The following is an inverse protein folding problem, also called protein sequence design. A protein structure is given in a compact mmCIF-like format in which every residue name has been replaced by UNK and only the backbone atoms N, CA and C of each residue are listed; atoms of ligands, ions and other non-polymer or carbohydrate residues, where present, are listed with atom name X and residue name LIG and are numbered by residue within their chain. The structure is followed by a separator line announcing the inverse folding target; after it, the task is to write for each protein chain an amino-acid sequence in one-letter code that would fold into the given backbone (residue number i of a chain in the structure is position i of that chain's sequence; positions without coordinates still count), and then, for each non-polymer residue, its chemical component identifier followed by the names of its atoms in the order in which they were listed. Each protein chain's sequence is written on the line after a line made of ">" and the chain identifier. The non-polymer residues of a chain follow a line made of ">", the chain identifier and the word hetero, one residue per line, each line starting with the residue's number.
data_IF_565928699230
#
_entry.id   IF_565928699230
#
_cell.length_a   1.000
_cell.length_b   1.000
_cell.length_c   1.000
_cell.angle_alpha   90.00
_cell.angle_beta   90.00
_cell.angle_gamma   90.00
#
_symmetry.space_group_name_H-M   'P 1'
#
loop_
_entity.id
_entity.type
_entity.pdbx_description
1 polymer ?
#
# COMPACT_ATOMS: atom_id res chain seq x y z
N UNK A 1 -14.90 -5.20 6.85
CA UNK A 1 -15.02 -4.12 5.83
C UNK A 1 -13.68 -3.49 5.80
N UNK A 2 -13.08 -4.19 4.61
CA UNK A 2 -11.58 -3.54 4.15
C UNK A 2 -11.69 -2.19 3.35
N UNK A 3 -11.37 -1.24 3.90
CA UNK A 3 -11.59 -0.21 3.70
C UNK A 3 -10.44 0.30 2.59
N UNK A 4 -10.29 -0.31 1.15
CA UNK A 4 -9.52 0.65 0.58
C UNK A 4 -9.06 2.02 0.86
N UNK A 5 -8.25 2.57 1.44
CA UNK A 5 -8.12 3.39 1.42
C UNK A 5 -7.75 4.40 0.41
N UNK A 6 -9.03 4.85 -0.27
CA UNK A 6 -9.03 5.98 -1.26
C UNK A 6 -8.74 7.27 -1.10
N UNK A 7 -7.44 7.36 -1.08
CA UNK A 7 -7.05 8.72 -1.04
C UNK A 7 -7.96 9.85 -2.41
N UNK A 8 -8.70 10.06 -1.71
CA UNK A 8 -9.19 11.36 -2.26
C UNK A 8 -8.56 12.54 -2.50
N UNK A 9 -7.69 12.21 -3.57
CA UNK A 9 -6.98 13.46 -3.92
C UNK A 9 -7.76 13.94 -5.38
N UNK A 10 -8.66 14.58 -5.58
CA UNK A 10 -9.22 15.11 -6.16
C UNK A 10 -7.96 15.79 -7.25
N UNK A 11 -7.29 15.27 -8.22
CA UNK A 11 -7.07 16.27 -9.66
C UNK A 11 -7.49 15.40 -10.53
N UNK A 12 -8.83 15.95 -11.25
CA UNK A 12 -9.42 15.62 -12.65
C UNK A 12 -8.32 15.54 -13.78
N UNK A 13 -7.33 14.74 -14.02
CA UNK A 13 -6.58 14.75 -15.12
C UNK A 13 -7.59 14.36 -16.44
N UNK A 14 -8.46 14.59 -17.26
CA UNK A 14 -9.04 13.80 -18.12
C UNK A 14 -7.90 13.62 -18.83
N UNK A 15 -8.20 11.79 -18.54
CA UNK A 15 -7.17 11.27 -19.45
C UNK A 15 -8.34 11.14 -20.92
N UNK A 16 -8.21 11.50 -21.96
CA UNK A 16 -8.62 11.25 -22.88
C UNK A 16 -8.39 10.08 -23.60
N UNK A 17 -9.48 9.28 -23.70
CA UNK A 17 -9.69 7.68 -23.81
C UNK A 17 -8.76 8.05 -25.41
N UNK A 18 -7.73 7.29 -25.92
CA UNK A 18 -7.01 7.17 -27.31
C UNK A 18 -8.01 6.28 -27.53
N UNK A 19 -8.97 6.66 -28.64
CA UNK A 19 -9.85 5.38 -29.10
C UNK A 19 -8.45 4.58 -30.23
N UNK A 20 -8.21 3.41 -30.09
CA UNK A 20 -8.00 2.78 -31.20
C UNK A 20 -6.66 2.63 -31.74
N UNK A 21 -6.07 1.64 -30.69
CA UNK A 21 -5.53 0.55 -32.17
C UNK A 21 -5.12 -0.99 -31.17
N UNK A 22 -6.02 -1.90 -32.10
CA UNK A 22 -5.51 -2.81 -31.07
C UNK A 22 -4.25 -3.74 -31.92
N UNK A 23 -3.38 -3.24 -31.19
CA UNK A 23 -2.13 -3.58 -31.06
C UNK A 23 -1.88 -5.15 -30.76
N UNK A 24 -1.96 -5.82 -31.86
CA UNK A 24 -1.63 -6.89 -31.50
C UNK A 24 -0.06 -6.88 -30.40
N UNK A 25 -0.74 -7.54 -29.40
CA UNK A 25 1.09 -8.00 -28.24
C UNK A 25 2.31 -8.68 -28.91
N UNK A 26 2.67 -8.07 -29.90
CA UNK A 26 3.52 -8.71 -30.82
C UNK A 26 4.83 -8.77 -30.41
N UNK A 27 5.16 -7.64 -29.16
CA UNK A 27 6.58 -7.63 -28.66
C UNK A 27 6.70 -7.25 -27.03
N UNK A 28 6.37 -8.68 -26.78
CA UNK A 28 6.25 -9.33 -25.22
C UNK A 28 5.60 -8.00 -24.10
N UNK A 29 5.96 -8.79 -23.07
CA UNK A 29 5.45 -7.83 -21.85
C UNK A 29 5.73 -6.42 -21.95
N UNK A 30 4.94 -5.38 -21.15
CA UNK A 30 5.53 -4.00 -21.25
C UNK A 30 6.08 -3.67 -19.98
N UNK A 31 7.47 -2.94 -19.75
CA UNK A 31 7.57 -2.48 -18.55
C UNK A 31 7.44 -1.20 -18.22
N UNK A 32 7.42 -0.22 -16.99
CA UNK A 32 6.67 0.44 -16.39
C UNK A 32 8.24 0.61 -15.37
N UNK A 33 8.74 2.01 -15.09
CA UNK A 33 9.24 2.53 -14.16
C UNK A 33 8.81 3.49 -13.36
N UNK A 34 8.34 3.76 -11.97
CA UNK A 34 7.95 5.03 -11.14
C UNK A 34 8.32 5.32 -10.20
N UNK A 35 8.13 6.57 -10.07
CA UNK A 35 8.34 7.00 -8.18
C UNK A 35 7.08 7.64 -7.56
N UNK A 36 7.00 7.55 -6.52
CA UNK A 36 6.21 8.47 -5.52
C UNK A 36 6.78 9.11 -4.06
N UNK A 37 6.02 10.08 -4.53
CA UNK A 37 6.19 10.71 -3.19
C UNK A 37 4.62 11.06 -2.40
N UNK A 38 4.71 10.70 -1.00
CA UNK A 38 3.05 11.26 -0.56
C UNK A 38 3.44 11.88 0.96
N UNK A 39 2.80 13.14 1.19
CA UNK A 39 3.35 13.82 2.54
C UNK A 39 1.64 14.05 2.85
N UNK A 40 1.27 13.13 3.74
CA UNK A 40 -0.24 13.41 4.12
C UNK A 40 -0.66 13.47 5.92
N UNK A 41 -1.15 14.57 6.04
CA UNK A 41 -1.67 15.11 7.33
C UNK A 41 -3.15 13.96 7.31
N UNK A 42 -3.13 13.36 8.14
CA UNK A 42 -4.78 12.71 8.51
C UNK A 42 -5.04 13.07 9.91
N UNK A 43 -6.53 13.91 10.07
CA UNK A 43 -7.32 13.97 11.26
C UNK A 43 -7.26 12.67 11.74
N UNK A 44 -7.19 12.77 13.11
CA UNK A 44 -7.92 12.06 14.27
C UNK A 44 -9.54 11.95 13.73
N UNK A 45 -9.70 10.79 14.22
CA UNK A 45 -11.30 9.44 13.99
C UNK A 45 -11.06 9.21 12.32
N UNK A 46 -9.98 9.61 11.57
CA UNK A 46 -9.89 9.18 10.34
C UNK A 46 -9.72 7.98 9.93
N UNK A 47 -8.20 7.47 10.59
CA UNK A 47 -7.50 6.18 10.56
C UNK A 47 -7.11 6.06 11.97
N UNK A 48 -6.45 7.15 12.96
CA UNK A 48 -6.28 6.39 14.04
C UNK A 48 -7.46 7.47 15.05
N UNK A 49 -7.22 7.32 16.47
CA UNK A 49 -7.89 8.38 17.13
C UNK A 49 -6.82 9.46 17.69
N UNK A 50 -5.69 9.26 16.82
CA UNK A 50 -5.09 11.03 17.01
C UNK A 50 -4.61 10.81 15.45
N UNK A 51 -4.56 12.58 15.57
CA UNK A 51 -3.63 13.56 14.25
C UNK A 51 -2.39 12.23 13.79
N UNK A 52 -2.34 12.18 12.61
CA UNK A 52 -1.40 11.02 11.86
C UNK A 52 -0.80 12.15 10.61
N UNK A 53 0.63 11.91 10.68
CA UNK A 53 1.25 12.39 9.66
C UNK A 53 1.84 11.36 9.22
N UNK A 54 1.97 11.39 7.95
CA UNK A 54 2.64 9.94 7.36
C UNK A 54 3.33 10.39 6.10
N UNK A 55 4.75 10.16 5.84
CA UNK A 55 5.32 10.64 4.64
C UNK A 55 5.78 9.42 4.28
N UNK A 56 5.57 8.74 2.78
CA UNK A 56 6.06 7.80 2.47
C UNK A 56 6.56 7.95 0.71
N UNK A 57 7.47 7.51 0.67
CA UNK A 57 8.31 7.64 -0.93
C UNK A 57 8.61 6.18 -1.28
N UNK A 58 8.47 5.94 -2.53
CA UNK A 58 9.31 4.49 -2.93
C UNK A 58 9.43 4.87 -4.28
N UNK A 59 9.19 3.41 -4.75
CA UNK A 59 9.20 3.09 -6.38
C UNK A 59 8.71 1.64 -6.89
N UNK A 60 7.73 2.02 -7.64
CA UNK A 60 7.21 0.72 -8.97
C UNK A 60 7.96 0.51 -9.68
N UNK A 61 7.88 -1.08 -9.98
CA UNK A 61 8.62 -1.55 -11.22
C UNK A 61 7.55 -2.35 -11.82
N UNK A 62 6.55 -2.08 -12.54
CA UNK A 62 5.49 -3.01 -13.38
C UNK A 62 5.68 -3.24 -14.28
N UNK A 63 5.63 -4.74 -14.36
CA UNK A 63 5.35 -5.84 -15.61
C UNK A 63 3.64 -5.83 -16.56
N UNK A 64 3.77 -5.37 -17.04
CA UNK A 64 2.16 -5.26 -17.66
C UNK A 64 2.11 -6.82 -18.92
N UNK A 65 1.29 -7.52 -18.36
CA UNK A 65 1.04 -8.73 -19.63
C UNK A 65 -0.66 -9.06 -19.92
N UNK A 66 -0.87 -9.57 -20.79
CA UNK A 66 -2.61 -9.17 -21.10
C UNK A 66 -3.37 -9.54 -20.21
N UNK A 67 -2.94 -10.80 -19.16
CA UNK A 67 -3.97 -11.34 -18.26
C UNK A 67 -3.45 -11.02 -16.93
N UNK A 68 -2.56 -10.31 -16.98
CA UNK A 68 -1.84 -9.61 -15.05
C UNK A 68 -1.06 -8.41 -15.44
N UNK A 69 -1.08 -7.66 -13.93
CA UNK A 69 0.02 -6.80 -13.75
C UNK A 69 0.61 -7.26 -12.61
N UNK A 70 2.47 -7.22 -12.94
CA UNK A 70 2.73 -7.27 -12.00
C UNK A 70 3.79 -6.30 -11.30
N UNK A 71 3.56 -5.63 -10.23
CA UNK A 71 4.34 -4.60 -9.76
C UNK A 71 5.34 -5.09 -8.51
N UNK A 72 6.80 -4.65 -8.23
CA UNK A 72 7.45 -4.33 -7.32
C UNK A 72 7.56 -3.17 -6.69
N UNK A 73 7.06 -3.36 -5.50
CA UNK A 73 7.27 -2.19 -4.32
C UNK A 73 8.62 -2.14 -3.76
N UNK A 74 8.99 -0.75 -3.42
CA UNK A 74 9.92 -0.47 -2.66
C UNK A 74 9.51 0.97 -2.35
N UNK A 75 9.04 0.59 -1.03
CA UNK A 75 8.47 2.06 0.13
C UNK A 75 9.20 2.25 1.54
N UNK A 76 9.37 3.30 1.32
CA UNK A 76 10.03 3.66 2.81
C UNK A 76 9.08 4.73 3.27
N UNK A 77 8.52 4.79 4.67
CA UNK A 77 7.92 5.15 5.06
C UNK A 77 8.29 6.14 6.36
N UNK A 78 7.93 6.93 6.83
CA UNK A 78 7.62 7.71 8.17
C UNK A 78 6.47 7.88 8.64
N UNK A 79 6.07 7.70 9.74
CA UNK A 79 4.88 7.58 10.43
C UNK A 79 4.58 8.30 11.79
N UNK A 80 4.19 9.64 12.05
CA UNK A 80 4.34 10.44 13.53
C UNK A 80 2.66 10.33 13.89
N UNK A 81 2.78 9.97 14.68
CA UNK A 81 1.51 10.19 16.03
C UNK A 81 2.03 11.72 16.28
N UNK A 82 1.06 12.64 16.00
CA UNK A 82 1.10 14.40 16.20
C UNK A 82 0.66 14.41 17.76
N UNK A 83 -0.14 13.69 18.42
CA UNK A 83 -0.41 13.91 19.86
C UNK A 83 0.72 13.68 20.75
N UNK A 84 1.41 12.41 20.51
CA UNK A 84 2.46 12.58 20.94
C UNK A 84 4.21 12.72 20.91
N UNK A 85 4.26 13.10 19.39
CA UNK A 85 5.56 12.89 18.85
C UNK A 85 6.44 11.60 18.61
N UNK A 86 5.60 10.76 18.96
CA UNK A 86 6.46 9.31 18.23
C UNK A 86 5.62 8.84 17.20
N UNK A 87 7.50 8.24 16.85
CA UNK A 87 7.67 8.24 15.28
C UNK A 87 7.82 6.96 14.99
N UNK A 88 7.79 6.28 14.13
CA UNK A 88 8.24 4.64 13.50
C UNK A 88 8.41 5.07 11.97
N UNK A 89 9.52 4.53 11.58
CA UNK A 89 10.10 4.28 10.05
C UNK A 89 9.70 2.60 9.51
N UNK A 90 9.00 2.70 8.48
CA UNK A 90 8.97 1.85 7.28
C UNK A 90 9.92 1.73 6.48
N UNK A 91 9.84 0.26 6.02
CA UNK A 91 10.51 -0.19 4.70
C UNK A 91 10.07 -1.53 4.29
N UNK A 92 9.61 -1.71 3.44
CA UNK A 92 8.29 -2.41 2.71
C UNK A 92 8.75 -2.97 1.59
N UNK A 93 9.31 -4.04 1.15
CA UNK A 93 9.72 -4.53 -0.30
C UNK A 93 8.52 -5.63 -0.17
N UNK A 94 7.51 -5.64 -1.34
CA UNK A 94 6.28 -6.75 -1.79
C UNK A 94 5.97 -6.83 -2.99
N UNK A 95 5.37 -7.68 -3.80
CA UNK A 95 5.23 -7.76 -4.62
C UNK A 95 3.58 -7.60 -5.12
N UNK A 96 2.86 -6.90 -5.70
CA UNK A 96 1.74 -7.11 -6.35
C UNK A 96 1.52 -7.71 -7.19
N UNK A 97 0.26 -8.99 -7.61
CA UNK A 97 0.14 -9.23 -8.85
C UNK A 97 -1.35 -9.05 -9.25
N UNK A 98 -2.25 -8.16 -10.02
CA UNK A 98 -3.44 -8.57 -10.22
C UNK A 98 -3.49 -8.35 -11.35
N UNK A 99 -4.42 -9.59 -11.56
CA UNK A 99 -5.38 -10.34 -12.69
C UNK A 99 -6.52 -9.58 -13.11
N UNK A 100 -6.70 -9.99 -14.50
CA UNK A 100 -7.12 -9.54 -15.34
C UNK A 100 -9.08 -9.54 -14.85
N UNK A 101 -8.83 -9.93 -13.98
CA UNK A 101 -10.55 -10.20 -13.16
C UNK A 101 -10.55 -9.69 -11.95
N UNK A 102 -9.66 -8.94 -11.90
CA UNK A 102 -9.92 -7.78 -10.52
C UNK A 102 -8.87 -8.16 -9.39
N UNK A 103 -8.92 -10.07 -9.04
CA UNK A 103 -7.68 -10.47 -8.16
C UNK A 103 -6.72 -9.63 -7.64
N UNK A 104 -6.00 -9.74 -6.91
CA UNK A 104 -5.10 -8.99 -5.84
C UNK A 104 -4.27 -10.06 -5.00
N UNK A 105 -3.04 -10.11 -5.66
CA UNK A 105 -2.25 -10.92 -4.65
C UNK A 105 -1.08 -9.88 -3.91
N UNK A 106 -0.77 -9.81 -2.75
CA UNK A 106 0.47 -9.15 -2.23
C UNK A 106 0.90 -10.08 -1.50
N UNK A 107 2.99 -10.36 -1.66
CA UNK A 107 3.29 -10.96 -1.24
C UNK A 107 5.07 -10.86 -0.67
N UNK A 108 5.40 -10.29 0.28
CA UNK A 108 6.98 -9.99 0.58
C UNK A 108 6.76 -9.36 1.81
N UNK A 109 7.42 -8.71 2.51
CA UNK A 109 7.64 -7.87 3.29
C UNK A 109 6.94 -6.40 3.21
N UNK A 110 5.46 -6.77 4.01
CA UNK A 110 4.31 -5.81 4.15
C UNK A 110 4.62 -4.66 5.35
N UNK A 111 4.93 -4.87 6.42
CA UNK A 111 5.14 -4.05 7.84
C UNK A 111 6.38 -4.18 8.06
N UNK A 112 7.36 -3.44 8.23
CA UNK A 112 8.73 -3.46 8.95
C UNK A 112 8.93 -2.32 9.69
N UNK A 113 7.57 -1.94 11.04
CA UNK A 113 7.95 -0.84 11.63
C UNK A 113 8.70 -0.99 12.48
N UNK A 114 9.88 -0.28 12.41
CA UNK A 114 11.03 0.55 13.56
C UNK A 114 10.74 1.91 14.40
N UNK A 115 11.39 1.85 15.26
CA UNK A 115 11.56 3.01 16.20
C UNK A 115 12.82 3.66 15.30
N UNK A 116 12.79 5.19 16.20
CA UNK A 116 13.69 6.04 15.53
C UNK A 116 15.58 5.24 15.93
N UNK A 117 15.26 4.58 17.21
CA UNK A 117 16.70 4.27 17.63
C UNK A 117 17.01 2.31 16.89
N UNK A 118 16.05 2.21 15.76
CA UNK A 118 16.23 1.23 15.01
C UNK A 118 15.01 -0.10 15.68
N UNK A 119 15.07 -0.19 16.93
CA UNK A 119 14.12 -1.32 17.40
C UNK A 119 13.14 -1.80 16.84
N UNK A 120 12.57 -2.91 16.42
CA UNK A 120 11.71 -3.60 15.94
C UNK A 120 10.44 -4.03 16.38
N UNK A 121 9.62 -2.88 15.41
CA UNK A 121 7.88 -2.96 16.56
C UNK A 121 7.03 -4.12 15.78
N UNK A 122 7.03 -3.99 14.44
CA UNK A 122 6.40 -4.46 13.41
C UNK A 122 7.42 -5.66 12.35
N UNK A 123 6.86 -6.72 12.30
CA UNK A 123 7.16 -7.48 11.02
C UNK A 123 6.21 -8.17 10.56
N UNK A 124 5.32 -7.98 9.49
CA UNK A 124 4.82 -8.43 8.37
C UNK A 124 5.25 -8.84 7.58
N UNK A 125 5.88 -10.46 7.15
CA UNK A 125 5.98 -11.02 6.02
C UNK A 125 5.20 -11.71 5.34
N UNK A 126 4.80 -12.22 4.49
CA UNK A 126 4.19 -13.16 3.62
C UNK A 126 3.16 -12.92 2.53
N UNK A 127 2.06 -13.84 2.62
CA UNK A 127 1.05 -13.39 1.50
C UNK A 127 -0.77 -12.91 1.44
N UNK A 128 -0.90 -12.02 1.17
CA UNK A 128 -2.23 -11.18 1.21
C UNK A 128 -2.77 -11.60 -0.25
N UNK A 129 -4.45 -12.06 -0.01
CA UNK A 129 -4.94 -12.18 -1.45
C UNK A 129 -5.73 -11.62 -0.90
N UNK A 130 -6.66 -10.57 -2.04
CA UNK A 130 -7.60 -10.06 -1.94
C UNK A 130 -8.90 -10.20 -3.39
N UNK A 131 -9.83 -10.49 -3.04
CA UNK A 131 -11.11 -10.59 -4.15
C UNK A 131 -10.34 -9.05 -4.94
N UNK A 132 -11.60 -9.01 -6.15
CA UNK A 132 -11.71 -7.89 -6.75
C UNK A 132 -12.75 -6.59 -5.90
N UNK A 133 -13.46 -7.26 -5.57
CA UNK A 133 -14.33 -6.58 -4.17
C UNK A 133 -13.69 -6.17 -3.21
N UNK A 134 -12.31 -6.51 -2.84
CA UNK A 134 -11.59 -5.86 -1.38
C UNK A 134 -11.39 -7.06 -0.02
N UNK A 135 -12.37 -8.42 -0.77
CA UNK A 135 -12.43 -9.51 0.44
C UNK A 135 -11.09 -10.21 0.56
N UNK A 136 -10.60 -10.58 1.82
CA UNK A 136 -9.68 -11.12 1.82
C UNK A 136 -10.05 -12.28 1.85
N UNK A 137 -9.51 -13.09 0.69
CA UNK A 137 -9.80 -14.55 0.33
C UNK A 137 -8.71 -15.57 0.46
N UNK A 138 -7.04 -15.12 1.37
CA UNK A 138 -6.44 -15.56 1.38
C UNK A 138 -5.49 -15.02 2.47
N UNK A 139 -4.63 -15.26 3.60
CA UNK A 139 -4.08 -14.44 4.32
C UNK A 139 -3.08 -15.77 5.26
N UNK A 140 -1.31 -15.12 4.97
CA UNK A 140 -0.51 -16.00 5.74
C UNK A 140 -0.70 -15.38 7.07
N UNK A 141 -0.37 -16.54 8.24
CA UNK A 141 -0.78 -16.51 9.46
C UNK A 141 -0.12 -15.52 10.27
N UNK A 142 0.84 -14.91 9.37
CA UNK A 142 1.96 -13.99 10.42
C UNK A 142 0.83 -12.20 10.13
N UNK A 143 0.14 -12.38 9.02
CA UNK A 143 -0.46 -11.02 8.53
C UNK A 143 -1.53 -10.69 9.11
N UNK A 144 -1.74 -9.45 10.09
CA UNK A 144 -3.08 -9.61 9.99
C UNK A 144 -3.64 -8.35 9.04
N UNK A 145 -4.70 -9.04 8.99
CA UNK A 145 -4.90 -8.07 7.26
C UNK A 145 -5.40 -6.68 7.90
N UNK A 146 -5.58 -6.30 8.94
CA UNK A 146 -6.18 -5.13 9.55
C UNK A 146 -5.02 -4.09 10.04
N UNK A 147 -4.51 -3.70 8.74
CA UNK A 147 -3.14 -2.51 8.83
C UNK A 147 -3.21 -1.73 9.73
N UNK A 148 -4.53 -0.86 9.79
CA UNK A 148 -4.94 0.66 10.41
C UNK A 148 -4.85 0.06 11.76
N UNK A 149 -5.48 -1.23 12.04
CA UNK A 149 -5.04 -1.45 14.05
C UNK A 149 -3.85 -1.50 14.10
N UNK A 150 -3.01 -2.40 12.78
CA UNK A 150 -1.77 -2.91 13.22
C UNK A 150 -0.69 -1.19 13.57
N UNK A 151 -0.95 -0.55 12.72
CA UNK A 151 0.21 0.85 12.29
C UNK A 151 -0.19 1.87 13.92
N UNK A 152 -1.72 2.10 14.07
CA UNK A 152 -2.56 2.74 15.34
C UNK A 152 -1.63 2.08 16.11
N UNK A 153 -1.79 1.01 16.99
CA UNK A 153 -1.66 0.17 18.20
C UNK A 153 0.05 0.49 18.05
N UNK A 154 0.84 0.17 17.18
CA UNK A 154 2.06 0.80 17.16
C UNK A 154 2.76 1.67 17.26
N UNK A 155 2.21 3.15 17.37
CA UNK A 155 2.09 4.62 17.04
C UNK A 155 1.55 4.94 18.40
N UNK A 156 1.05 4.01 19.09
CA UNK A 156 0.71 4.12 20.90
C UNK A 156 -1.16 4.71 21.10
N UNK A 157 -1.89 4.77 19.71
CA UNK A 157 -2.87 4.76 19.89
C UNK A 157 -4.04 3.57 19.38
N UNK A 158 -5.13 4.02 19.25
CA UNK A 158 -6.40 2.53 18.14
C UNK A 158 -6.78 2.91 17.37
N UNK A 159 -7.47 2.56 16.43
CA UNK A 159 -8.30 2.71 15.41
C UNK A 159 -9.38 3.44 15.11
N UNK A 160 -9.71 4.21 14.40
CA UNK A 160 -10.59 5.07 14.79
C UNK A 160 -12.19 4.67 15.10
N UNK A 161 -12.33 3.76 14.27
CA UNK A 161 -13.44 2.50 14.39
C UNK A 161 -12.96 1.04 13.95
#
# INVERSE_FOLDING_TARGET
>A
MVGAVLMAGTTLGVLTPVAGSTAAWADGPQHVKSTFLFDNMIPAGTLCDFDFHNVFAGSDNAVIFPDRTVEHFEVHATDTNLATGFTLTDTDHYTMTTTADGQIESAGLIFHLRTADGKLVVNQAGKLVFSATGEVLKVTPSINPDDRAVLCTALGGHPAF
#
